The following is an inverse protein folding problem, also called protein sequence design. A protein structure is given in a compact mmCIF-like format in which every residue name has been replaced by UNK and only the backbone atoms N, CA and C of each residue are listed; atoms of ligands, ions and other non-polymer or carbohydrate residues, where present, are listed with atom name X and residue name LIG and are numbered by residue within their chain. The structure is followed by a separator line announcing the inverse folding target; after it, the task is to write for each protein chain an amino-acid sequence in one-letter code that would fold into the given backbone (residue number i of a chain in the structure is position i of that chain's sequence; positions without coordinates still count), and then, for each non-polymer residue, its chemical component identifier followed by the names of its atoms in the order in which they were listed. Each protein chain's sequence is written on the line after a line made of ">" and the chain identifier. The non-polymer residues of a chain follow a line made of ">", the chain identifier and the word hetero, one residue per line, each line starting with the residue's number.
data_IF_193586663036
#
_entry.id   IF_193586663036
#
_cell.length_a   1.000
_cell.length_b   1.000
_cell.length_c   1.000
_cell.angle_alpha   90.00
_cell.angle_beta   90.00
_cell.angle_gamma   90.00
#
_symmetry.space_group_name_H-M   'P 1'
#
loop_
_entity.id
_entity.type
_entity.pdbx_description
1 polymer ?
#
# COMPACT_ATOMS: atom_id res chain seq x y z
N UNK A 1 -4.39 -2.68 6.59
CA UNK A 1 -3.25 -1.19 6.25
C UNK A 1 -2.78 -1.00 6.93
N UNK A 2 -1.08 -0.18 6.82
CA UNK A 2 -0.15 0.59 7.83
C UNK A 2 0.37 1.16 6.81
N UNK A 3 1.11 2.37 7.66
CA UNK A 3 1.73 4.04 7.00
C UNK A 3 2.93 3.72 7.62
N UNK A 4 3.94 3.86 6.44
CA UNK A 4 5.32 4.19 6.18
C UNK A 4 5.52 5.98 6.02
N UNK A 5 5.66 6.30 7.15
CA UNK A 5 6.08 7.85 7.15
C UNK A 5 8.06 8.39 7.29
N UNK A 6 8.34 8.78 6.16
CA UNK A 6 10.14 8.74 6.55
C UNK A 6 10.13 10.08 6.98
N UNK A 7 10.96 10.40 7.97
CA UNK A 7 11.47 11.42 8.98
C UNK A 7 11.79 13.03 7.94
N UNK A 8 11.58 13.94 8.55
CA UNK A 8 11.90 15.11 7.38
C UNK A 8 11.31 15.14 5.84
N UNK A 9 9.96 14.35 5.49
CA UNK A 9 9.71 14.57 4.17
C UNK A 9 8.07 14.14 4.35
N UNK A 10 7.27 14.68 3.64
CA UNK A 10 5.94 14.75 3.53
C UNK A 10 5.32 13.35 2.70
N UNK A 11 6.34 13.00 2.25
CA UNK A 11 5.91 11.15 1.69
C UNK A 11 5.14 10.42 3.14
N UNK A 12 3.78 9.65 2.30
CA UNK A 12 3.75 9.05 3.19
C UNK A 12 3.21 7.63 2.43
N UNK A 13 3.52 6.52 2.65
CA UNK A 13 3.60 5.15 1.81
C UNK A 13 2.37 4.39 2.46
N UNK A 14 0.92 3.84 1.53
CA UNK A 14 0.61 2.81 2.23
C UNK A 14 1.11 1.43 2.50
N UNK A 15 1.32 0.73 3.06
CA UNK A 15 1.45 -0.93 2.94
C UNK A 15 1.07 -1.91 3.42
N UNK A 16 1.01 -2.69 3.29
CA UNK A 16 0.40 -4.44 4.15
C UNK A 16 1.58 -5.48 4.13
N UNK A 17 1.23 -6.27 4.90
CA UNK A 17 2.32 -7.86 5.04
C UNK A 17 1.25 -8.57 4.41
N UNK A 18 1.87 -9.22 3.54
CA UNK A 18 1.19 -10.58 2.48
C UNK A 18 0.84 -11.56 3.63
N UNK A 19 0.70 -12.58 3.23
CA UNK A 19 0.35 -14.00 3.86
C UNK A 19 2.09 -14.99 4.62
N UNK A 20 2.96 -14.19 3.69
CA UNK A 20 4.31 -14.63 3.79
C UNK A 20 5.14 -14.00 5.07
N UNK A 21 4.37 -12.60 5.40
CA UNK A 21 4.71 -11.77 5.98
C UNK A 21 6.10 -11.12 5.56
N UNK A 22 6.36 -11.11 4.59
CA UNK A 22 6.93 -9.79 3.62
C UNK A 22 5.56 -8.35 3.49
N UNK A 23 6.92 -7.50 3.92
CA UNK A 23 5.86 -6.03 3.29
C UNK A 23 5.96 -5.79 2.18
N UNK A 24 4.59 -5.42 1.89
CA UNK A 24 4.55 -5.00 0.73
C UNK A 24 4.26 -3.35 0.04
N UNK A 25 5.07 -2.66 -0.34
CA UNK A 25 4.78 -1.34 -0.58
C UNK A 25 3.58 -1.22 -1.88
N UNK A 26 2.76 -0.62 -1.60
CA UNK A 26 1.22 -0.94 -2.52
C UNK A 26 1.07 0.46 -2.92
N UNK A 27 1.38 1.87 -2.71
CA UNK A 27 0.99 3.53 -3.10
C UNK A 27 1.56 4.73 -2.17
N UNK A 28 2.59 5.10 -2.41
CA UNK A 28 3.26 6.44 -1.86
C UNK A 28 3.14 7.57 -2.92
N UNK A 29 3.48 8.39 -1.92
CA UNK A 29 3.20 9.73 -2.67
C UNK A 29 3.69 11.41 -1.88
N UNK A 30 4.09 12.09 -2.18
CA UNK A 30 4.14 13.88 -2.04
C UNK A 30 3.10 14.38 -1.16
N UNK A 31 2.54 14.29 0.26
CA UNK A 31 1.31 14.64 0.76
C UNK A 31 1.36 16.17 0.85
N UNK A 32 2.43 17.18 0.11
CA UNK A 32 2.59 18.41 0.65
C UNK A 32 1.40 19.17 0.11
N UNK A 33 0.44 20.12 1.37
CA UNK A 33 -0.96 20.78 1.29
C UNK A 33 -1.80 19.82 0.51
N UNK A 34 -2.08 18.69 0.40
CA UNK A 34 -3.15 17.66 -0.41
C UNK A 34 -3.92 16.53 0.75
N UNK A 35 -3.07 16.56 2.31
CA UNK A 35 -3.38 15.10 2.89
C UNK A 35 -4.93 14.53 3.47
N UNK A 36 -5.61 14.75 3.30
CA UNK A 36 -7.11 14.73 3.21
C UNK A 36 -7.67 13.83 1.95
N UNK A 37 -7.39 14.82 0.71
CA UNK A 37 -8.37 14.32 -0.28
C UNK A 37 -7.34 13.05 -0.53
N UNK A 38 -6.00 12.95 -0.29
CA UNK A 38 -4.96 12.18 -1.04
C UNK A 38 -5.12 10.92 0.00
N UNK A 39 -5.86 10.89 1.06
CA UNK A 39 -6.28 9.61 1.63
C UNK A 39 -7.42 8.85 0.63
N UNK A 40 -8.66 9.92 0.78
CA UNK A 40 -9.98 9.09 -0.35
C UNK A 40 -9.30 8.42 -1.42
N UNK A 41 -8.38 9.35 -2.06
CA UNK A 41 -7.75 8.35 -3.43
C UNK A 41 -6.89 7.45 -3.20
N UNK A 42 -6.19 7.96 -2.30
CA UNK A 42 -5.03 6.22 -1.83
C UNK A 42 -5.34 4.91 -1.44
N UNK A 43 -5.79 5.13 -0.48
CA UNK A 43 -6.81 4.21 -0.06
C UNK A 43 -7.72 2.67 -0.79
N UNK A 44 -8.16 3.35 -1.78
CA UNK A 44 -9.13 2.71 -2.78
C UNK A 44 -8.00 1.94 -3.97
N UNK A 45 -7.41 2.78 -3.92
CA UNK A 45 -5.93 2.11 -4.92
C UNK A 45 -4.98 1.12 -4.28
N UNK A 46 -4.94 1.58 -2.99
CA UNK A 46 -4.38 0.94 -2.17
C UNK A 46 -4.85 -0.68 -2.45
N UNK A 47 -6.03 -0.83 -2.24
CA UNK A 47 -6.89 -1.66 -1.73
C UNK A 47 -6.69 -2.87 -3.10
N UNK A 48 -6.64 -2.04 -4.06
CA UNK A 48 -7.10 -2.73 -4.99
C UNK A 48 -5.41 -3.74 -5.90
N UNK A 49 -4.81 -2.49 -4.96
CA UNK A 49 -2.99 -3.06 -5.40
C UNK A 49 -2.92 -4.40 -4.80
N UNK A 50 -3.14 -4.34 -3.39
CA UNK A 50 -3.40 -5.18 -2.42
C UNK A 50 -4.11 -6.75 -3.04
N UNK A 51 -5.31 -6.74 -3.42
CA UNK A 51 -6.03 -7.54 -3.84
C UNK A 51 -5.43 -8.09 -5.08
N UNK A 52 -4.73 -7.57 -5.78
CA UNK A 52 -4.09 -7.90 -7.26
C UNK A 52 -2.75 -8.58 -6.77
N UNK A 53 -2.16 -8.33 -5.81
CA UNK A 53 -1.01 -9.07 -5.27
C UNK A 53 -1.55 -10.06 -4.33
N UNK A 54 -2.66 -10.16 -3.79
CA UNK A 54 -3.25 -11.57 -3.49
C UNK A 54 -3.30 -12.47 -4.73
N UNK A 55 -4.14 -12.07 -5.84
CA UNK A 55 -4.70 -12.90 -7.00
C UNK A 55 -3.07 -13.58 -7.93
N UNK A 56 -1.96 -13.07 -7.84
CA UNK A 56 -0.92 -13.38 -8.17
C UNK A 56 0.01 -14.29 -7.49
N UNK A 57 -0.22 -13.81 -6.16
CA UNK A 57 0.07 -14.85 -5.59
C UNK A 57 -0.22 -16.07 -5.55
N UNK A 58 -1.94 -16.39 -5.58
CA UNK A 58 -2.66 -17.68 -5.98
C UNK A 58 -2.08 -18.50 -6.92
N UNK A 59 -2.14 -17.40 -8.37
CA UNK A 59 -1.58 -17.84 -9.81
C UNK A 59 -0.34 -18.58 -9.48
N UNK A 60 0.83 -18.08 -8.82
CA UNK A 60 2.16 -18.70 -8.70
C UNK A 60 2.11 -19.85 -7.95
N UNK A 61 0.89 -20.40 -7.35
CA UNK A 61 0.80 -21.66 -5.97
C UNK A 61 1.17 -21.12 -4.85
N UNK A 62 1.80 -19.74 -4.74
CA UNK A 62 2.44 -19.23 -2.98
C UNK A 62 1.86 -19.45 -1.89
N UNK A 63 0.17 -19.05 -2.07
CA UNK A 63 -0.61 -19.09 -1.69
C UNK A 63 -2.30 -19.52 -1.37
N UNK A 64 -2.72 -20.14 -0.80
CA UNK A 64 -4.05 -21.18 -0.90
C UNK A 64 -5.48 -20.54 -1.93
#
# INVERSE_FOLDING_TARGET
>A
MKELRPLGTNILVLFAFDLRRMAILLIGGDKTDRWSESYEEMIPVADYLYEEHLEGLREEGEIP
#
